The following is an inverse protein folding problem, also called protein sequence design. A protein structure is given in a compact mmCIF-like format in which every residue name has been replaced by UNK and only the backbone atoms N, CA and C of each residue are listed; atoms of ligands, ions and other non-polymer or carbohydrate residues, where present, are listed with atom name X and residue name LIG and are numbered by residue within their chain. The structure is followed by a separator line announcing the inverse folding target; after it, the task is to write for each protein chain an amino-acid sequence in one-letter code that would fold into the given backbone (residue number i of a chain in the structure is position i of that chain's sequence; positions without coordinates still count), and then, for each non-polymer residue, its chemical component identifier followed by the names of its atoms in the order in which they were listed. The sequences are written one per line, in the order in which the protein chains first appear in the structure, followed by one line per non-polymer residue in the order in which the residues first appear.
data_IF_681955185779
#
_entry.id   IF_681955185779
#
_cell.length_a   1.000
_cell.length_b   1.000
_cell.length_c   1.000
_cell.angle_alpha   90.00
_cell.angle_beta   90.00
_cell.angle_gamma   90.00
#
_symmetry.space_group_name_H-M   'P 1'
#
loop_
_entity.id
_entity.type
_entity.pdbx_description
1 polymer ?
#
# COMPACT_ATOMS: atom_id res chain seq x y z
N UNK A 1 -19.39 5.51 -22.66
CA UNK A 1 -19.76 4.22 -21.98
C UNK A 1 -20.51 4.64 -20.57
N UNK A 2 -21.72 4.11 -20.81
CA UNK A 2 -23.00 3.82 -19.35
C UNK A 2 -21.75 3.42 -17.73
N UNK A 3 -21.79 4.54 -17.33
CA UNK A 3 -21.13 4.28 -16.37
C UNK A 3 -21.51 2.65 -15.31
N UNK A 4 -22.71 2.19 -15.31
CA UNK A 4 -22.88 0.51 -15.10
C UNK A 4 -22.41 -0.16 -15.43
N UNK A 5 -22.16 -0.16 -17.01
CA UNK A 5 -21.11 -1.07 -17.98
C UNK A 5 -19.57 -1.07 -17.14
N UNK A 6 -19.12 0.18 -16.87
CA UNK A 6 -17.90 0.83 -16.69
C UNK A 6 -17.32 -0.19 -15.20
N UNK A 7 -18.74 -0.10 -14.30
CA UNK A 7 -18.18 -0.53 -12.90
C UNK A 7 -18.64 -2.25 -12.76
N UNK A 8 -19.46 -2.52 -14.06
CA UNK A 8 -19.12 -4.43 -13.54
C UNK A 8 -17.87 -4.83 -14.58
N UNK A 9 -17.52 -3.88 -15.89
CA UNK A 9 -16.33 -4.40 -15.76
C UNK A 9 -15.17 -4.52 -15.01
N UNK A 10 -14.91 -3.36 -14.10
CA UNK A 10 -14.06 -3.02 -13.33
C UNK A 10 -13.89 -4.52 -12.04
N UNK A 11 -15.40 -4.63 -11.58
CA UNK A 11 -15.95 -5.48 -10.60
C UNK A 11 -15.38 -7.09 -11.41
N UNK A 12 -15.94 -7.32 -12.53
CA UNK A 12 -14.92 -8.64 -13.42
C UNK A 12 -13.58 -8.77 -13.49
N UNK A 13 -12.89 -7.62 -13.33
CA UNK A 13 -11.35 -7.61 -13.46
C UNK A 13 -10.89 -7.94 -12.05
N UNK A 14 -11.64 -7.49 -11.03
CA UNK A 14 -11.13 -7.53 -9.91
C UNK A 14 -11.27 -9.28 -9.08
N UNK A 15 -12.79 -9.85 -9.82
CA UNK A 15 -12.99 -11.06 -9.48
C UNK A 15 -12.00 -12.28 -10.27
N UNK A 16 -11.59 -11.61 -10.70
CA UNK A 16 -10.34 -12.49 -11.62
C UNK A 16 -8.93 -12.54 -11.51
N UNK A 17 -8.60 -10.78 -10.72
CA UNK A 17 -7.70 -11.05 -9.37
C UNK A 17 -7.89 -11.62 -8.06
N UNK A 18 -8.68 -12.17 -7.42
CA UNK A 18 -9.17 -12.67 -6.75
C UNK A 18 -8.55 -13.26 -5.90
N UNK A 19 -7.90 -14.81 -6.50
CA UNK A 19 -6.68 -15.70 -5.86
C UNK A 19 -5.63 -15.09 -5.64
N UNK A 20 -4.95 -14.35 -6.64
CA UNK A 20 -3.50 -13.26 -6.41
C UNK A 20 -3.89 -12.72 -5.06
N UNK A 21 -4.97 -11.86 -5.34
CA UNK A 21 -5.26 -10.67 -3.97
C UNK A 21 -5.36 -11.46 -2.60
N UNK A 22 -6.14 -12.43 -2.55
CA UNK A 22 -5.76 -12.97 -1.37
C UNK A 22 -5.12 -13.92 -0.98
N UNK A 23 -3.92 -14.72 -2.06
CA UNK A 23 -2.88 -15.01 -1.55
C UNK A 23 -1.78 -14.15 -0.77
N UNK A 24 -1.83 -12.33 -1.82
CA UNK A 24 -1.02 -11.38 -1.22
C UNK A 24 -1.39 -11.11 0.44
N UNK A 25 -2.93 -10.92 0.66
CA UNK A 25 -3.15 -10.31 1.67
C UNK A 25 -2.64 -11.77 2.90
N UNK A 26 -2.67 -13.05 2.29
CA UNK A 26 -2.37 -14.13 3.94
C UNK A 26 -0.78 -13.58 3.63
N UNK A 27 -0.36 -13.65 2.61
CA UNK A 27 1.38 -13.72 2.73
C UNK A 27 1.57 -12.34 3.52
N UNK A 28 1.55 -11.33 3.62
CA UNK A 28 1.58 -10.38 4.22
C UNK A 28 1.09 -10.86 5.55
N UNK A 29 0.14 -11.24 5.99
CA UNK A 29 -0.63 -11.28 7.36
C UNK A 29 0.60 -12.21 8.09
N UNK A 30 1.37 -13.03 7.57
CA UNK A 30 2.22 -14.18 7.66
C UNK A 30 3.24 -13.70 7.86
N UNK A 31 3.63 -12.62 7.78
CA UNK A 31 4.68 -12.36 7.50
C UNK A 31 4.96 -10.78 8.46
N UNK A 32 4.25 -10.40 9.15
CA UNK A 32 4.28 -8.90 9.71
C UNK A 32 5.28 -8.04 10.32
N UNK A 33 5.46 -6.78 9.65
CA UNK A 33 6.60 -5.90 9.83
C UNK A 33 6.09 -4.97 10.83
N UNK A 34 7.04 -3.73 11.38
CA UNK A 34 6.44 -3.10 12.20
C UNK A 34 7.13 -1.79 11.54
N UNK A 35 6.22 -0.38 12.03
CA UNK A 35 6.37 1.30 10.93
C UNK A 35 8.55 1.52 10.38
N UNK A 36 8.24 1.76 9.19
CA UNK A 36 9.97 1.93 9.07
C UNK A 36 10.96 1.13 9.16
N UNK A 37 10.42 -0.42 9.42
CA UNK A 37 11.26 -1.58 9.09
C UNK A 37 10.02 -2.66 7.96
N UNK A 38 9.36 -2.03 6.69
CA UNK A 38 8.57 -2.97 6.25
C UNK A 38 8.97 -3.06 5.05
N UNK A 39 10.37 -3.45 4.56
CA UNK A 39 10.94 -3.58 3.65
C UNK A 39 10.42 -4.81 2.82
N UNK A 40 10.16 -5.98 3.40
CA UNK A 40 9.30 -7.18 2.41
C UNK A 40 8.21 -6.57 2.48
N UNK A 41 7.14 -5.68 2.90
CA UNK A 41 5.77 -5.51 2.71
C UNK A 41 6.06 -4.53 1.70
N UNK A 42 7.03 -3.73 1.75
CA UNK A 42 6.89 -2.94 0.82
C UNK A 42 7.38 -2.77 -0.86
N UNK A 43 8.45 -4.53 -0.83
CA UNK A 43 9.28 -4.69 -1.79
C UNK A 43 7.80 -5.51 -2.59
N UNK A 44 6.38 -6.44 -1.93
CA UNK A 44 5.67 -7.43 -2.34
C UNK A 44 5.04 -6.03 -2.66
N UNK A 45 4.61 -5.24 -2.50
CA UNK A 45 3.39 -4.10 -3.03
C UNK A 45 4.21 -3.27 -3.93
N UNK A 46 5.34 -3.35 -4.07
CA UNK A 46 6.02 -2.55 -5.51
C UNK A 46 5.93 -3.68 -6.50
N UNK A 47 6.37 -4.84 -6.25
CA UNK A 47 6.26 -6.18 -7.35
C UNK A 47 5.23 -5.35 -7.93
N UNK A 48 3.98 -5.99 -7.49
CA UNK A 48 2.75 -6.67 -7.67
C UNK A 48 1.94 -4.82 -8.58
N UNK A 49 2.17 -3.92 -7.84
CA UNK A 49 2.66 -2.21 -8.72
C UNK A 49 3.17 -2.55 -10.11
N UNK A 50 4.21 -3.10 -10.17
CA UNK A 50 5.07 -3.11 -11.01
C UNK A 50 4.59 -3.75 -12.62
N UNK A 51 3.90 -5.55 -11.65
CA UNK A 51 3.38 -6.44 -13.07
C UNK A 51 1.80 -5.70 -13.33
N UNK A 52 1.39 -5.00 -12.91
CA UNK A 52 -0.12 -4.19 -13.27
C UNK A 52 0.46 -3.06 -14.55
N UNK A 53 1.73 -2.61 -14.81
CA UNK A 53 2.51 -1.81 -15.05
C UNK A 53 2.49 0.00 -15.08
N UNK A 54 2.40 -0.07 -13.76
CA UNK A 54 2.51 1.21 -12.42
C UNK A 54 3.86 1.67 -12.99
N UNK A 55 3.98 3.01 -13.26
CA UNK A 55 5.44 3.65 -13.04
C UNK A 55 5.68 3.66 -11.09
N UNK A 56 6.52 2.89 -10.93
CA UNK A 56 6.76 3.10 -9.21
C UNK A 56 7.57 3.82 -8.82
N UNK A 57 7.59 3.97 -7.78
CA UNK A 57 8.66 5.12 -7.00
C UNK A 57 8.75 4.19 -5.36
N UNK A 58 10.07 4.10 -5.09
CA UNK A 58 10.25 3.03 -3.85
C UNK A 58 10.97 4.36 -2.62
N UNK A 59 10.96 4.20 -2.10
CA UNK A 59 12.07 4.31 -0.88
C UNK A 59 11.42 5.56 -0.16
N UNK A 60 10.11 6.37 -0.51
CA UNK A 60 9.64 7.32 0.04
C UNK A 60 9.07 6.97 1.87
N UNK A 61 9.61 8.18 2.57
CA UNK A 61 9.52 8.07 3.90
C UNK A 61 9.92 6.62 4.20
N UNK A 62 11.39 6.12 4.50
CA UNK A 62 12.06 5.26 4.26
C UNK A 62 11.60 3.75 3.52
N UNK A 63 10.54 3.42 3.59
CA UNK A 63 9.94 2.36 3.61
C UNK A 63 8.65 2.52 2.06
N UNK A 64 7.96 3.92 2.20
CA UNK A 64 6.75 3.69 1.56
C UNK A 64 6.96 3.63 -0.18
N UNK A 65 6.13 3.23 -0.96
CA UNK A 65 5.49 3.06 -2.65
C UNK A 65 5.24 3.88 -3.18
N UNK A 66 5.18 4.42 -4.19
CA UNK A 66 4.06 5.14 -4.96
C UNK A 66 4.10 4.44 -6.24
N UNK A 67 2.29 4.04 -6.43
CA UNK A 67 2.42 3.74 -8.19
C UNK A 67 1.17 4.59 -8.69
N UNK A 68 2.05 4.73 -9.80
CA UNK A 68 1.08 6.09 -10.39
C UNK A 68 0.41 5.65 -11.85
N UNK A 69 -0.87 5.46 -11.92
CA UNK A 69 -1.73 5.63 -13.33
C UNK A 69 -2.49 7.01 -13.68
N UNK A 70 -1.34 6.95 -14.73
CA UNK A 70 -1.89 8.63 -15.61
C UNK A 70 -2.85 7.97 -16.91
N UNK A 71 -4.38 8.38 -16.95
CA UNK A 71 -4.61 8.51 -18.47
C UNK A 71 -4.69 9.86 -18.96
N UNK A 72 -4.67 10.97 -18.50
CA UNK A 72 -4.32 12.39 -18.88
C UNK A 72 -3.69 13.49 -18.08
N UNK A 73 -3.10 14.28 -18.62
CA UNK A 73 -2.76 15.53 -18.03
C UNK A 73 -3.94 16.42 -17.45
N UNK A 74 -5.18 16.18 -17.47
CA UNK A 74 -6.20 17.01 -17.74
C UNK A 74 -6.95 16.09 -16.42
N UNK A 75 -7.94 16.86 -15.49
CA UNK A 75 -8.68 16.00 -14.23
C UNK A 75 -8.14 16.21 -13.33
N UNK A 76 -8.60 15.54 -12.67
CA UNK A 76 -8.55 15.43 -10.36
C UNK A 76 -7.23 14.79 -10.60
N UNK A 77 -6.03 14.93 -9.18
CA UNK A 77 -5.62 14.11 -8.86
C UNK A 77 -5.50 13.30 -7.63
N UNK A 78 -5.64 12.02 -7.55
CA UNK A 78 -6.43 11.03 -6.82
C UNK A 78 -5.47 9.96 -6.18
N UNK A 79 -5.18 10.52 -4.40
CA UNK A 79 -4.90 9.18 -3.96
C UNK A 79 -5.45 8.11 -2.96
N UNK A 80 -5.29 7.37 -3.64
CA UNK A 80 -5.47 6.14 -2.91
C UNK A 80 -4.50 5.28 -2.23
N UNK A 81 -4.85 4.93 -0.69
CA UNK A 81 -3.74 4.93 0.21
C UNK A 81 -4.17 3.12 0.78
N UNK A 82 -2.58 2.85 1.17
CA UNK A 82 -2.77 1.74 2.31
C UNK A 82 -1.61 1.86 3.27
N UNK A 83 -1.65 1.45 4.47
CA UNK A 83 -0.92 1.54 5.49
C UNK A 83 -0.26 -0.04 5.12
N UNK A 84 1.54 0.01 5.47
CA UNK A 84 2.26 -1.02 5.56
C UNK A 84 2.14 -1.84 7.08
N UNK A 85 2.44 -1.12 7.56
CA UNK A 85 2.57 -1.73 8.96
C UNK A 85 2.19 -2.66 9.59
N UNK A 86 2.25 -3.54 10.85
CA UNK A 86 2.19 -4.54 11.49
C UNK A 86 1.99 -3.94 13.26
N UNK A 87 1.08 -3.78 13.92
CA UNK A 87 1.10 -3.34 15.87
C UNK A 87 2.04 -4.63 16.64
N UNK A 88 2.71 -4.03 17.68
CA UNK A 88 2.78 -5.23 18.31
C UNK A 88 1.83 -5.90 18.57
N UNK A 89 1.58 -6.94 18.90
CA UNK A 89 0.49 -7.91 19.78
C UNK A 89 1.20 -8.88 19.95
N UNK A 90 1.29 -9.48 20.96
CA UNK A 90 1.97 -10.80 21.63
C UNK A 90 1.12 -11.64 21.77
N UNK A 91 1.24 -12.66 21.03
CA UNK A 91 0.72 -13.64 21.66
C UNK A 91 -1.12 -14.00 20.27
N UNK A 92 -1.10 -13.06 19.27
CA UNK A 92 -1.63 -12.74 17.93
C UNK A 92 -1.71 -14.16 17.12
N UNK A 93 -2.41 -14.12 16.17
CA UNK A 93 -1.77 -15.02 15.33
C UNK A 93 -0.98 -14.45 14.03
N UNK A 94 0.02 -16.13 13.75
CA UNK A 94 1.01 -15.14 12.74
C UNK A 94 2.32 -13.98 13.66
N UNK A 95 1.81 -13.44 15.27
CA UNK A 95 2.92 -12.60 15.23
C UNK A 95 4.52 -13.26 15.07
N UNK A 96 5.06 -12.41 14.89
CA UNK A 96 6.31 -12.70 14.41
C UNK A 96 7.03 -12.47 15.96
N UNK A 97 7.89 -13.28 16.26
CA UNK A 97 8.13 -14.45 17.75
C UNK A 97 9.87 -13.54 18.34
N UNK A 98 10.11 -12.42 17.53
CA UNK A 98 11.05 -11.31 17.94
C UNK A 98 10.96 -10.27 18.35
N UNK A 99 9.73 -9.80 17.36
CA UNK A 99 9.40 -8.29 17.54
C UNK A 99 7.91 -8.45 18.19
N UNK A 100 7.28 -9.21 18.34
CA UNK A 100 5.85 -9.30 18.18
C UNK A 100 4.86 -8.44 17.33
N UNK A 101 5.31 -8.26 16.22
CA UNK A 101 4.54 -7.51 14.99
C UNK A 101 3.14 -8.29 14.21
N UNK A 102 1.98 -8.05 14.63
CA UNK A 102 0.81 -8.72 13.71
C UNK A 102 -0.05 -7.71 13.31
N UNK A 103 -0.61 -8.67 12.29
CA UNK A 103 -1.57 -7.52 11.28
C UNK A 103 -2.75 -7.97 11.94
N UNK A 104 -2.94 -6.74 13.11
CA UNK A 104 -4.28 -6.83 13.83
C UNK A 104 -5.10 -5.84 13.77
N UNK A 105 -4.77 -4.78 13.23
CA UNK A 105 -5.03 -3.32 12.79
C UNK A 105 -5.55 -3.28 11.46
N UNK A 106 -5.61 -4.53 10.53
CA UNK A 106 -5.82 -5.05 9.25
C UNK A 106 -5.36 -4.51 7.76
N UNK A 107 -3.94 -3.70 8.09
CA UNK A 107 -3.38 -3.16 7.32
C UNK A 107 -3.36 -4.11 5.52
N UNK A 108 -2.91 -5.19 6.17
CA UNK A 108 -2.65 -6.15 4.99
C UNK A 108 -3.91 -6.09 4.09
N UNK A 109 -5.01 -5.84 4.66
CA UNK A 109 -6.16 -5.94 3.84
C UNK A 109 -6.29 -4.56 3.50
N UNK A 110 -6.01 -3.41 3.79
CA UNK A 110 -5.92 -2.29 2.98
C UNK A 110 -5.19 -2.33 1.77
N UNK A 111 -3.73 -2.95 1.75
CA UNK A 111 -3.12 -3.06 0.95
C UNK A 111 -3.62 -3.61 -0.35
N UNK A 112 -4.24 -4.69 0.42
CA UNK A 112 -5.13 -5.69 -0.78
C UNK A 112 -6.09 -5.14 -1.66
N UNK A 113 -6.87 -4.27 -0.88
CA UNK A 113 -7.63 -3.43 -1.34
C UNK A 113 -7.33 -2.40 -2.60
N UNK A 114 -6.09 -1.74 -2.18
CA UNK A 114 -5.62 -0.77 -2.69
C UNK A 114 -4.42 -1.44 -4.11
N UNK A 115 -4.47 -2.34 -4.12
CA UNK A 115 -3.99 -3.26 -5.52
C UNK A 115 -4.89 -4.19 -5.97
N UNK A 116 -6.02 -4.42 -5.51
CA UNK A 116 -7.77 -4.55 -6.31
C UNK A 116 -8.23 -3.46 -6.94
N UNK A 117 -8.17 -2.27 -6.50
CA UNK A 117 -8.51 -0.76 -7.01
C UNK A 117 -8.02 -0.94 -8.56
N UNK A 118 -6.54 -1.15 -8.20
CA UNK A 118 -5.88 -0.63 -8.53
C UNK A 118 -5.53 -1.88 -10.27
N UNK A 119 -5.85 -3.17 -9.90
CA UNK A 119 -6.10 -4.10 -10.76
C UNK A 119 -7.47 -4.14 -11.87
N UNK A 120 -8.41 -3.72 -11.26
CA UNK A 120 -9.61 -3.82 -11.60
C UNK A 120 -9.27 -2.15 -12.69
N UNK A 121 -9.11 -1.39 -12.51
CA UNK A 121 -8.66 0.24 -13.34
C UNK A 121 -8.17 -0.40 -14.49
N UNK A 122 -7.01 -1.14 -14.65
CA UNK A 122 -5.69 -1.43 -15.31
C UNK A 122 -6.55 -2.75 -16.24
N UNK A 123 -7.06 -3.68 -15.20
CA UNK A 123 -6.97 -4.91 -16.09
C UNK A 123 -8.37 -4.91 -17.14
N UNK A 124 -9.81 -4.23 -16.41
CA UNK A 124 -10.51 -3.62 -17.47
C UNK A 124 -10.61 -2.82 -18.50
N UNK A 125 -9.53 -1.63 -18.67
CA UNK A 125 -9.07 -0.80 -19.25
C UNK A 125 -9.89 0.34 -18.93
N UNK A 126 -10.83 0.91 -17.27
CA UNK A 126 -11.02 1.53 -17.54
C UNK A 126 -10.73 2.64 -17.16
N UNK A 127 -9.98 2.49 -16.80
CA UNK A 127 -9.10 4.12 -16.37
C UNK A 127 -8.74 4.81 -17.58
N UNK A 128 -8.82 4.07 -18.80
CA UNK A 128 -8.67 4.86 -20.22
C UNK A 128 -10.03 5.81 -20.56
N UNK A 129 -11.03 5.36 -20.26
CA UNK A 129 -12.15 5.79 -19.97
C UNK A 129 -12.28 7.48 -18.78
N UNK A 130 -11.37 7.71 -18.31
CA UNK A 130 -11.22 8.62 -16.85
C UNK A 130 -10.11 9.36 -17.42
N UNK A 131 -10.62 10.80 -17.12
CA UNK A 131 -9.74 11.87 -16.76
C UNK A 131 -8.35 12.36 -15.65
N UNK A 132 -7.46 12.46 -16.02
CA UNK A 132 -6.55 12.50 -14.79
C UNK A 132 -5.30 11.71 -14.10
N UNK A 133 -5.08 11.50 -12.82
CA UNK A 133 -4.15 10.54 -12.39
C UNK A 133 -4.73 10.12 -10.81
N UNK A 134 -3.60 8.77 -10.86
CA UNK A 134 -4.39 7.90 -9.58
C UNK A 134 -3.19 7.85 -8.85
N UNK A 135 -2.50 8.37 -8.11
CA UNK A 135 -1.73 7.20 -7.03
C UNK A 135 -1.75 6.47 -5.90
N UNK A 136 -1.29 5.38 -5.84
CA UNK A 136 -1.27 4.12 -5.03
C UNK A 136 -0.58 4.24 -4.21
N UNK A 137 -0.63 4.45 -2.95
CA UNK A 137 0.65 4.98 -1.55
C UNK A 137 0.58 3.76 -1.06
N UNK A 138 1.37 3.46 -0.78
CA UNK A 138 1.48 2.46 0.29
C UNK A 138 2.54 2.79 1.27
N UNK A 139 1.92 3.51 2.38
CA UNK A 139 2.26 4.22 3.36
C UNK A 139 2.98 3.52 4.59
N UNK A 140 4.10 4.10 5.41
CA UNK A 140 4.86 3.39 6.14
C UNK A 140 4.26 3.82 7.47
N UNK A 141 4.67 3.06 8.15
CA UNK A 141 4.47 3.80 10.24
C UNK A 141 3.44 4.55 10.33
N UNK A 142 2.34 3.97 10.20
CA UNK A 142 0.82 4.45 10.43
C UNK A 142 0.44 4.48 11.62
N UNK A 143 1.11 3.37 12.47
CA UNK A 143 0.71 3.32 14.13
C UNK A 143 1.93 3.37 14.78
N UNK A 144 2.01 4.32 15.93
CA UNK A 144 2.52 4.49 16.75
C UNK A 144 3.01 3.92 18.06
N UNK A 145 3.42 3.12 17.36
CA UNK A 145 4.11 1.42 17.47
C UNK A 145 6.06 1.83 17.53
N UNK A 146 6.90 1.16 18.68
CA UNK A 146 7.85 1.36 18.78
C UNK A 146 8.53 2.43 18.54
N UNK A 147 8.21 3.33 19.34
CA UNK A 147 8.48 5.07 19.98
C UNK A 147 10.54 5.23 19.69
N UNK A 148 10.81 4.29 20.86
CA UNK A 148 12.23 4.65 20.76
C UNK A 148 12.84 4.45 19.03
N UNK A 149 12.91 3.04 18.43
CA UNK A 149 13.60 3.13 17.18
C UNK A 149 12.98 4.90 16.04
N UNK A 150 11.66 4.87 16.32
CA UNK A 150 11.71 6.52 15.61
C UNK A 150 12.18 7.65 16.22
N UNK A 151 12.51 7.65 17.42
CA UNK A 151 12.93 8.99 18.02
C UNK A 151 14.36 8.33 17.41
N UNK A 152 14.85 7.41 17.89
CA UNK A 152 16.31 7.17 16.88
C UNK A 152 16.58 7.65 15.57
N UNK A 153 15.48 7.35 14.60
CA UNK A 153 15.68 7.22 13.40
C UNK A 153 15.51 9.26 13.03
N UNK A 154 14.93 9.94 13.93
CA UNK A 154 14.81 11.46 13.83
C UNK A 154 15.95 11.94 14.65
N UNK A 155 17.00 11.11 15.33
CA UNK A 155 18.34 11.90 16.17
C UNK A 155 18.90 11.62 14.76
N UNK A 156 18.74 10.58 14.18
CA UNK A 156 20.08 10.31 12.67
C UNK A 156 19.34 11.16 11.58
N UNK A 157 18.44 11.77 11.72
CA UNK A 157 18.31 13.09 10.44
C UNK A 157 18.08 12.34 9.56
N UNK A 158 17.22 10.96 9.96
CA UNK A 158 16.38 10.22 8.42
C UNK A 158 15.35 10.51 8.72
N UNK A 159 14.30 10.81 9.61
CA UNK A 159 13.00 11.42 9.74
C UNK A 159 12.94 12.77 10.29
N UNK A 160 11.87 13.60 9.73
CA UNK A 160 11.54 14.93 10.30
C UNK A 160 10.42 14.65 11.08
N UNK A 161 9.48 13.65 10.92
CA UNK A 161 8.42 13.43 11.61
C UNK A 161 8.50 12.12 12.30
N UNK A 162 7.55 11.80 13.06
CA UNK A 162 7.43 9.79 13.27
C UNK A 162 6.26 9.59 12.76
N UNK A 163 5.43 9.62 11.60
CA UNK A 163 4.69 8.85 11.10
C UNK A 163 4.71 9.12 9.73
N UNK A 164 4.49 7.95 8.84
CA UNK A 164 4.80 7.77 7.10
C UNK A 164 3.97 8.97 6.32
N UNK A 165 3.25 8.91 7.00
CA UNK A 165 1.78 10.44 6.38
C UNK A 165 2.29 11.96 6.33
N UNK A 166 2.94 11.97 7.38
CA UNK A 166 3.17 13.23 7.62
C UNK A 166 4.88 13.12 6.65
N UNK A 167 5.44 12.59 6.67
CA UNK A 167 6.81 12.36 6.22
C UNK A 167 6.73 12.67 4.61
N UNK A 168 5.90 11.60 4.06
CA UNK A 168 5.54 11.60 2.93
C UNK A 168 4.65 13.14 2.04
N UNK A 169 4.16 14.11 3.28
CA UNK A 169 3.70 15.16 3.02
C UNK A 169 5.06 15.94 2.92
N UNK A 170 5.84 15.71 3.88
CA UNK A 170 7.12 16.58 3.48
C UNK A 170 8.28 16.67 2.64
N UNK A 171 8.24 15.52 2.21
CA UNK A 171 8.92 14.72 1.03
C UNK A 171 8.52 15.58 -0.37
#
# INVERSE_FOLDING_TARGET
MEREELKRRIEEAIDQEAEALMAYADDIRKHPELGFEEYRTSDKIAEYMKSLGLSVTRNLAITGVKGELVSSDKGPHIAVMGELDAIICNGAPYADPQTGAAHQCGHNVQQTVLLAIAAGLIRSGAYKELDGRISFLGVPAEEYCYLEKRLQLKEEGKLHFMSGKAELIHE
#
